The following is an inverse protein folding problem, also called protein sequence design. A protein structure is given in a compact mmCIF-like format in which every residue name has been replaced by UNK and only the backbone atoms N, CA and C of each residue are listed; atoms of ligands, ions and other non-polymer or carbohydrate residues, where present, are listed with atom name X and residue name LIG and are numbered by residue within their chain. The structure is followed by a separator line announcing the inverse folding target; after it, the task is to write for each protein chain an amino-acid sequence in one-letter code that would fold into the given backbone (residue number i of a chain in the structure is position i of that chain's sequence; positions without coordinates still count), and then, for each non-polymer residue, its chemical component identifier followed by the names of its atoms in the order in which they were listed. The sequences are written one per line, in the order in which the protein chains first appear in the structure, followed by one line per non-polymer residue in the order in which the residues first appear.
data_IF_231836572148
#
_entry.id   IF_231836572148
#
_cell.length_a   1.000
_cell.length_b   1.000
_cell.length_c   1.000
_cell.angle_alpha   90.00
_cell.angle_beta   90.00
_cell.angle_gamma   90.00
#
_symmetry.space_group_name_H-M   'P 1'
#
loop_
_entity.id
_entity.type
_entity.pdbx_description
1 polymer ?
#
# COMPACT_ATOMS: atom_id res chain seq x y z
N UNK A 1 -15.68 38.05 -20.24
CA UNK A 1 -14.44 37.54 -19.82
C UNK A 1 -14.26 36.36 -19.37
N UNK A 2 -14.82 34.60 -19.90
CA UNK A 2 -14.75 33.48 -19.04
C UNK A 2 -13.37 33.50 -17.91
N UNK A 3 -13.68 33.74 -16.66
CA UNK A 3 -12.91 33.75 -15.72
C UNK A 3 -11.62 32.63 -15.76
N UNK A 4 -10.61 32.71 -16.19
CA UNK A 4 -9.77 31.46 -15.87
C UNK A 4 -10.17 30.68 -14.82
N UNK A 5 -10.34 29.24 -15.06
CA UNK A 5 -10.81 28.34 -14.03
C UNK A 5 -9.45 28.16 -13.09
N UNK A 6 -9.25 28.47 -12.19
CA UNK A 6 -8.30 28.33 -11.10
C UNK A 6 -7.82 26.46 -11.32
N UNK A 7 -7.07 26.58 -11.27
CA UNK A 7 -6.02 25.20 -11.48
C UNK A 7 -6.29 24.60 -10.25
N UNK A 8 -6.33 23.29 -10.46
CA UNK A 8 -6.37 22.14 -9.01
C UNK A 8 -4.56 22.20 -8.72
N UNK A 9 -3.98 22.59 -7.49
CA UNK A 9 -2.69 22.89 -7.04
C UNK A 9 -2.58 22.05 -6.36
N UNK A 10 -1.38 20.47 -6.49
CA UNK A 10 -0.66 19.77 -5.78
C UNK A 10 0.74 20.17 -5.18
N UNK A 11 0.48 20.58 -4.15
CA UNK A 11 2.10 20.43 -3.11
C UNK A 11 2.45 19.42 -3.11
N UNK A 12 3.83 19.36 -3.70
CA UNK A 12 4.30 17.79 -3.44
C UNK A 12 5.32 17.78 -2.69
N UNK A 13 6.03 17.06 -1.62
CA UNK A 13 6.93 16.94 -0.42
C UNK A 13 7.60 15.66 -0.72
N UNK A 14 8.65 15.26 -1.53
CA UNK A 14 8.95 14.24 -1.45
C UNK A 14 10.46 13.61 -0.82
N UNK A 15 10.62 12.35 -0.65
CA UNK A 15 12.48 12.12 -0.37
C UNK A 15 12.82 12.33 -2.02
N UNK A 16 14.23 12.80 -1.93
CA UNK A 16 14.82 13.05 -3.00
C UNK A 16 14.58 11.81 -3.83
N UNK A 17 15.59 10.85 -3.78
CA UNK A 17 15.29 9.15 -4.74
C UNK A 17 13.74 9.36 -4.99
N UNK A 18 12.57 9.25 -4.19
CA UNK A 18 11.55 9.77 -5.33
C UNK A 18 11.15 10.65 -6.04
N UNK A 19 11.79 11.90 -5.58
CA UNK A 19 11.63 12.52 -6.44
C UNK A 19 11.77 13.00 -7.76
N UNK A 20 13.22 12.26 -7.90
CA UNK A 20 13.86 12.22 -9.26
C UNK A 20 13.49 11.45 -10.21
N UNK A 21 13.02 10.25 -9.34
CA UNK A 21 12.39 8.66 -10.27
C UNK A 21 10.97 9.09 -10.55
N UNK A 22 10.12 9.81 -10.28
CA UNK A 22 8.47 9.62 -10.07
C UNK A 22 8.39 10.80 -10.73
N UNK A 23 8.71 12.46 -10.07
CA UNK A 23 7.73 13.37 -11.06
C UNK A 23 8.87 13.86 -12.15
N UNK A 24 8.70 13.15 -12.85
CA UNK A 24 9.45 13.17 -14.46
C UNK A 24 8.20 14.22 -15.46
N UNK A 25 9.01 15.09 -16.02
CA UNK A 25 8.82 16.04 -17.39
C UNK A 25 7.45 15.15 -17.90
N UNK A 26 7.27 14.31 -18.32
CA UNK A 26 5.75 13.29 -18.52
C UNK A 26 4.50 12.88 -17.86
N UNK A 27 5.15 12.66 -16.14
CA UNK A 27 3.78 13.62 -15.65
C UNK A 27 3.32 14.21 -14.97
N UNK A 28 4.26 15.45 -14.87
CA UNK A 28 4.07 17.12 -14.80
C UNK A 28 2.89 17.50 -16.03
N UNK A 29 3.78 17.24 -17.48
CA UNK A 29 3.43 17.62 -18.81
C UNK A 29 2.07 17.27 -18.90
N UNK A 30 1.50 15.86 -18.54
CA UNK A 30 0.52 15.64 -18.39
C UNK A 30 -0.71 15.59 -17.80
N UNK A 31 -0.18 15.65 -16.30
CA UNK A 31 -1.48 16.53 -14.74
C UNK A 31 -1.19 17.49 -15.83
N UNK A 32 -0.33 18.94 -16.29
CA UNK A 32 -0.94 19.85 -16.68
C UNK A 32 -1.98 19.93 -17.69
N UNK A 33 -1.84 19.10 -18.70
CA UNK A 33 -2.41 19.05 -19.87
C UNK A 33 -3.98 18.88 -19.12
N UNK A 34 -4.08 18.44 -18.33
CA UNK A 34 -5.45 17.75 -17.43
C UNK A 34 -6.12 18.85 -16.49
N UNK A 35 -5.63 19.82 -16.25
CA UNK A 35 -5.70 21.07 -15.31
C UNK A 35 -5.72 20.78 -13.54
N UNK A 36 -4.31 20.07 -13.59
CA UNK A 36 -3.72 19.56 -12.48
C UNK A 36 -2.19 20.18 -12.66
N UNK A 37 -1.76 21.07 -11.58
CA UNK A 37 -0.27 21.67 -11.28
C UNK A 37 0.21 21.02 -9.83
N UNK A 38 1.13 20.15 -10.34
CA UNK A 38 2.12 19.50 -9.68
C UNK A 38 3.75 20.79 -9.46
N UNK A 39 3.15 21.35 -7.86
CA UNK A 39 3.85 22.04 -7.40
C UNK A 39 4.93 22.15 -6.07
N UNK A 40 6.16 21.77 -6.65
CA UNK A 40 7.38 21.32 -5.51
C UNK A 40 7.15 22.41 -4.11
N UNK A 41 7.05 21.40 -2.78
CA UNK A 41 7.53 22.16 -1.93
C UNK A 41 8.26 22.54 -1.62
N UNK A 42 8.77 23.93 -0.85
CA UNK A 42 9.77 24.01 -0.27
C UNK A 42 10.27 23.68 1.22
N UNK A 43 11.06 22.99 1.04
CA UNK A 43 11.11 22.31 2.95
C UNK A 43 11.59 23.48 3.50
N UNK A 44 12.40 23.89 3.50
CA UNK A 44 13.09 25.13 4.49
C UNK A 44 12.29 26.06 4.57
N UNK A 45 10.90 26.47 4.03
CA UNK A 45 9.53 27.54 4.62
C UNK A 45 8.52 26.21 5.02
N UNK A 46 7.59 27.57 5.71
CA UNK A 46 6.28 26.64 6.34
C UNK A 46 5.71 26.71 4.99
N UNK A 47 4.68 25.24 5.38
CA UNK A 47 3.87 24.84 4.22
C UNK A 47 2.50 26.07 4.25
N UNK A 48 2.27 26.47 4.83
CA UNK A 48 1.01 27.28 5.13
C UNK A 48 1.48 28.48 4.31
N UNK A 49 2.51 28.72 4.48
CA UNK A 49 3.53 30.30 3.32
C UNK A 49 3.34 29.80 2.14
N UNK A 50 3.09 28.40 1.44
CA UNK A 50 3.56 28.31 -0.27
C UNK A 50 2.16 28.07 -0.91
N UNK A 51 1.06 28.12 -0.41
CA UNK A 51 0.06 28.01 -1.21
C UNK A 51 -0.52 29.10 -1.31
N UNK A 52 -1.62 28.85 -2.44
CA UNK A 52 -2.63 27.74 -1.73
C UNK A 52 -2.63 26.60 -2.47
N UNK A 53 -2.68 25.68 -1.75
CA UNK A 53 -2.74 23.79 -2.41
C UNK A 53 -4.35 23.05 -1.99
N UNK A 54 -4.57 22.56 -2.97
CA UNK A 54 -5.81 22.01 -2.85
C UNK A 54 -5.99 21.21 -2.74
N UNK A 55 -4.68 20.20 -2.84
CA UNK A 55 -3.77 18.63 -2.22
C UNK A 55 -2.31 18.66 -1.66
N UNK A 56 -1.91 17.81 -0.75
CA UNK A 56 -0.36 17.72 -0.43
C UNK A 56 -0.02 16.48 -0.73
N UNK A 57 0.37 16.22 -1.94
CA UNK A 57 0.86 14.54 -1.61
C UNK A 57 2.55 14.59 -0.99
N UNK A 58 2.75 13.93 -0.09
CA UNK A 58 3.85 13.55 0.32
C UNK A 58 4.38 12.14 0.58
N UNK A 59 5.92 12.58 0.83
CA UNK A 59 6.42 10.66 1.22
C UNK A 59 7.80 11.30 2.54
N UNK A 60 7.17 12.11 3.62
CA UNK A 60 8.22 12.64 4.40
C UNK A 60 7.76 11.92 5.70
N UNK A 61 8.53 11.89 6.35
CA UNK A 61 8.28 11.26 7.73
C UNK A 61 8.94 12.36 9.30
N UNK A 62 8.94 12.00 10.41
CA UNK A 62 9.28 12.71 11.55
C UNK A 62 8.13 13.77 11.86
N UNK A 63 7.96 14.01 13.34
CA UNK A 63 7.11 14.65 14.24
C UNK A 63 7.16 16.14 13.67
N UNK A 64 8.19 16.47 12.88
CA UNK A 64 8.42 18.17 12.15
C UNK A 64 7.15 18.16 10.85
N UNK A 65 7.16 17.26 10.40
CA UNK A 65 6.51 17.13 9.41
C UNK A 65 4.66 16.92 9.34
N UNK A 66 5.12 16.26 10.72
CA UNK A 66 3.09 15.57 10.58
C UNK A 66 2.71 17.43 11.71
N UNK A 67 3.50 18.16 12.21
CA UNK A 67 3.35 19.60 12.70
C UNK A 67 2.78 20.36 11.39
N UNK A 68 3.86 20.20 10.40
CA UNK A 68 3.49 21.45 9.44
C UNK A 68 2.28 20.98 8.83
N UNK A 69 2.12 19.68 8.35
CA UNK A 69 0.63 19.30 7.82
C UNK A 69 -0.28 19.57 8.66
N UNK A 70 -0.32 19.05 9.93
CA UNK A 70 -1.71 19.95 10.91
C UNK A 70 -1.87 21.19 10.88
N UNK A 71 -0.88 21.90 11.17
CA UNK A 71 -1.04 23.70 10.70
C UNK A 71 -1.73 23.98 9.36
N UNK A 72 -0.92 23.17 8.37
CA UNK A 72 -1.66 23.76 6.72
C UNK A 72 -3.11 23.26 7.07
N UNK A 73 -3.42 21.72 7.19
CA UNK A 73 -4.87 21.55 7.56
C UNK A 73 -5.66 22.55 8.97
N UNK A 74 -5.40 22.89 9.71
CA UNK A 74 -5.92 24.11 10.39
C UNK A 74 -6.54 25.06 9.22
N UNK A 75 -5.68 25.59 8.77
CA UNK A 75 -5.89 27.17 8.29
C UNK A 75 -6.17 26.56 6.20
N UNK A 76 -6.21 25.48 6.01
CA UNK A 76 -7.13 24.94 4.68
C UNK A 76 -7.71 23.59 4.76
N UNK A 77 -8.90 23.61 5.55
CA UNK A 77 -9.46 22.34 5.70
C UNK A 77 -10.31 21.95 4.44
N UNK A 78 -10.80 22.43 3.47
CA UNK A 78 -11.00 21.17 2.72
C UNK A 78 -9.67 20.98 1.33
N UNK A 79 -8.58 20.96 2.15
CA UNK A 79 -7.68 20.99 1.32
C UNK A 79 -6.89 19.10 2.15
N UNK A 80 -6.87 18.69 0.35
CA UNK A 80 -7.09 16.99 0.64
C UNK A 80 -4.94 16.76 1.29
N UNK A 81 -4.69 15.48 2.05
CA UNK A 81 -3.53 15.03 2.66
C UNK A 81 -3.51 13.78 2.45
N UNK A 82 -2.41 13.77 1.07
CA UNK A 82 -2.21 12.05 0.78
C UNK A 82 -0.68 11.81 0.99
N UNK A 83 -1.25 11.16 1.90
CA UNK A 83 -2.02 10.30 2.88
C UNK A 83 -1.83 10.24 4.29
N UNK A 84 -2.46 10.37 4.58
CA UNK A 84 -2.74 10.80 6.51
C UNK A 84 -1.53 9.91 7.09
N UNK A 85 -0.47 11.16 7.64
CA UNK A 85 0.51 10.56 8.68
C UNK A 85 0.20 9.10 9.80
N UNK A 86 -1.32 9.22 9.80
CA UNK A 86 -1.20 8.31 10.98
C UNK A 86 -1.61 6.87 10.57
N UNK A 87 -2.15 6.75 9.17
CA UNK A 87 -2.32 6.04 8.56
C UNK A 87 -1.28 5.05 7.55
N UNK A 88 -0.26 5.58 7.57
CA UNK A 88 1.42 5.72 6.68
C UNK A 88 1.50 4.88 7.82
N UNK A 89 2.19 5.21 8.93
CA UNK A 89 2.73 4.73 10.71
C UNK A 89 2.14 3.32 10.48
N UNK A 90 1.16 2.97 10.33
CA UNK A 90 0.82 1.86 10.56
C UNK A 90 1.66 0.23 9.46
N UNK A 91 2.48 1.43 8.76
CA UNK A 91 3.09 0.34 7.75
C UNK A 91 4.29 0.24 8.04
N UNK A 92 5.16 1.01 9.20
CA UNK A 92 6.34 1.17 9.26
C UNK A 92 6.37 -0.26 10.50
N UNK A 93 5.67 -1.09 11.02
CA UNK A 93 6.01 -2.02 12.05
C UNK A 93 5.49 -3.15 11.45
N UNK A 94 6.23 -4.23 10.93
CA UNK A 94 6.10 -5.48 10.04
C UNK A 94 5.00 -6.50 10.08
N UNK A 95 4.66 -6.11 11.96
CA UNK A 95 3.71 -6.92 12.67
C UNK A 95 2.25 -6.46 11.76
N UNK A 96 1.71 -5.11 12.62
CA UNK A 96 0.93 -4.62 12.02
C UNK A 96 0.66 -4.10 10.43
N UNK A 97 1.91 -4.42 9.82
CA UNK A 97 1.31 -4.41 8.34
C UNK A 97 0.32 -6.11 7.61
N UNK A 98 0.83 -6.47 8.55
CA UNK A 98 1.02 -7.80 7.65
C UNK A 98 -0.70 -8.58 8.14
N UNK A 99 -1.14 -7.70 9.65
CA UNK A 99 -1.92 -8.31 10.56
C UNK A 99 -3.88 -7.99 9.86
N UNK A 100 -3.60 -6.50 8.96
CA UNK A 100 -4.38 -6.00 8.40
C UNK A 100 -5.31 -7.46 7.46
N UNK A 101 -3.85 -7.92 6.67
CA UNK A 101 -4.45 -8.72 5.59
C UNK A 101 -5.79 -10.41 6.45
N UNK A 102 -5.69 -10.43 7.76
CA UNK A 102 -6.26 -11.20 8.30
C UNK A 102 -7.71 -10.76 8.78
N UNK A 103 -8.06 -9.58 8.81
CA UNK A 103 -8.80 -8.68 9.15
C UNK A 103 -10.10 -8.66 7.81
N UNK A 104 -9.82 -9.06 6.56
CA UNK A 104 -10.23 -9.05 5.56
C UNK A 104 -10.89 -10.43 4.85
N UNK A 105 -12.33 -9.74 5.08
CA UNK A 105 -13.51 -10.88 4.61
C UNK A 105 -13.91 -11.00 3.15
N UNK A 106 -12.79 -11.51 2.90
CA UNK A 106 -13.57 -11.28 0.82
C UNK A 106 -13.76 -12.79 0.62
N UNK A 107 -15.07 -13.09 -0.03
CA UNK A 107 -15.44 -14.27 -0.18
C UNK A 107 -15.25 -14.55 -1.64
N UNK A 108 -14.81 -15.85 -2.19
CA UNK A 108 -13.90 -16.06 -3.36
C UNK A 108 -14.25 -17.66 -3.41
N UNK A 109 -15.20 -18.65 -4.62
CA UNK A 109 -15.14 -19.77 -4.77
C UNK A 109 -13.99 -20.53 -5.17
N UNK A 110 -13.56 -20.16 -5.37
CA UNK A 110 -12.17 -20.77 -6.41
C UNK A 110 -10.62 -20.03 -5.63
N UNK A 111 -10.19 -19.02 -5.43
CA UNK A 111 -9.30 -18.66 -4.65
C UNK A 111 -9.11 -18.28 -3.60
N UNK A 112 -7.67 -18.49 -2.64
CA UNK A 112 -7.66 -18.35 -1.39
C UNK A 112 -6.79 -16.86 -1.54
N UNK A 113 -6.55 -16.17 -0.13
CA UNK A 113 -5.69 -15.90 0.40
C UNK A 113 -5.38 -15.59 1.83
N UNK A 114 -3.77 -15.10 1.83
CA UNK A 114 -3.75 -14.91 3.43
C UNK A 114 -1.90 -14.25 3.53
N UNK A 115 -1.37 -14.83 4.66
CA UNK A 115 -0.27 -14.47 5.08
C UNK A 115 0.78 -15.68 5.10
N UNK A 116 1.72 -15.81 4.92
CA UNK A 116 2.63 -17.32 5.47
C UNK A 116 2.93 -16.73 6.71
N UNK A 117 2.99 -18.21 7.80
CA UNK A 117 3.28 -17.79 9.21
C UNK A 117 4.58 -16.96 9.53
N UNK A 118 4.28 -16.04 10.36
CA UNK A 118 5.49 -15.60 10.85
C UNK A 118 5.20 -15.06 12.64
N UNK A 119 6.38 -14.58 13.10
CA UNK A 119 6.53 -14.71 14.68
C UNK A 119 7.24 -13.35 14.42
N UNK A 120 7.19 -12.74 16.04
CA UNK A 120 8.06 -11.76 16.22
C UNK A 120 8.93 -12.65 17.29
N UNK A 121 10.16 -11.90 17.27
CA UNK A 121 11.67 -12.25 18.23
C UNK A 121 12.34 -11.07 18.53
N UNK A 122 12.02 -10.56 19.84
CA UNK A 122 11.85 -9.45 19.85
C UNK A 122 14.40 -9.34 20.70
N UNK A 123 14.44 -10.48 21.52
CA UNK A 123 15.90 -10.48 22.03
C UNK A 123 16.49 -11.79 21.65
N UNK A 124 17.46 -11.80 22.32
CA UNK A 124 18.78 -13.20 21.83
C UNK A 124 17.93 -14.38 22.45
N UNK A 125 17.61 -13.89 23.72
CA UNK A 125 17.27 -15.49 24.71
C UNK A 125 15.74 -16.41 23.76
N UNK A 126 15.04 -16.04 22.94
CA UNK A 126 14.04 -15.52 22.44
C UNK A 126 14.03 -16.67 20.84
N UNK A 127 15.13 -15.81 20.63
CA UNK A 127 15.85 -16.37 19.29
C UNK A 127 16.08 -17.99 19.69
N UNK A 128 17.23 -18.03 21.25
CA UNK A 128 17.70 -19.24 21.11
C UNK A 128 17.36 -20.01 21.75
N UNK A 129 15.72 -20.31 22.36
CA UNK A 129 14.53 -20.68 22.45
C UNK A 129 13.81 -21.48 22.02
N UNK A 130 14.10 -22.66 21.51
CA UNK A 130 13.63 -23.68 20.16
C UNK A 130 12.05 -23.54 20.13
N UNK A 131 11.17 -23.67 21.10
CA UNK A 131 9.73 -23.63 21.64
C UNK A 131 9.25 -22.58 21.00
N UNK A 132 9.77 -21.39 21.01
CA UNK A 132 9.45 -19.76 20.71
C UNK A 132 9.22 -20.02 19.21
N UNK A 133 9.36 -20.79 18.28
CA UNK A 133 9.31 -20.92 16.97
C UNK A 133 8.98 -22.14 16.67
N UNK A 134 9.23 -22.97 16.98
CA UNK A 134 8.89 -24.74 16.82
C UNK A 134 7.03 -24.79 15.56
N UNK A 135 6.39 -23.81 15.43
CA UNK A 135 5.61 -23.67 14.65
C UNK A 135 5.81 -23.27 12.93
N UNK A 136 6.97 -22.66 12.87
CA UNK A 136 7.32 -22.60 11.68
C UNK A 136 7.96 -23.55 11.03
N UNK A 137 8.15 -23.41 9.72
CA UNK A 137 9.16 -24.46 9.19
C UNK A 137 10.20 -23.77 8.27
N UNK A 138 11.30 -24.62 8.25
CA UNK A 138 12.18 -24.05 7.38
C UNK A 138 12.09 -24.06 5.64
N UNK A 139 12.42 -23.35 4.85
CA UNK A 139 13.21 -21.97 5.32
C UNK A 139 12.75 -20.94 5.70
N UNK A 140 13.08 -19.97 6.64
CA UNK A 140 12.60 -18.92 7.20
C UNK A 140 12.93 -17.76 6.65
N UNK A 141 12.75 -16.54 5.77
CA UNK A 141 12.76 -15.59 5.85
C UNK A 141 12.91 -14.30 7.20
N UNK A 142 14.26 -13.70 7.54
CA UNK A 142 14.54 -13.25 8.27
C UNK A 142 14.45 -11.82 7.99
N UNK A 143 13.14 -10.64 8.63
CA UNK A 143 13.35 -9.18 8.15
C UNK A 143 13.24 -8.26 9.41
N UNK A 144 14.05 -7.39 9.50
CA UNK A 144 14.34 -6.46 10.36
C UNK A 144 12.47 -6.04 10.96
N UNK A 145 12.06 -6.26 12.46
CA UNK A 145 11.04 -5.56 12.39
C UNK A 145 10.87 -4.55 12.05
N UNK A 146 11.42 -3.16 11.87
CA UNK A 146 11.44 -2.01 11.83
C UNK A 146 11.18 -1.89 10.01
N UNK A 147 10.12 -1.24 9.01
CA UNK A 147 9.93 -1.04 7.67
C UNK A 147 9.71 0.14 7.54
N UNK A 148 10.98 1.24 7.84
CA UNK A 148 10.77 2.55 7.32
C UNK A 148 11.11 2.88 6.32
N UNK A 149 11.41 1.70 5.11
CA UNK A 149 12.25 2.14 4.14
C UNK A 149 13.50 2.84 4.06
N UNK A 150 14.48 2.48 5.05
CA UNK A 150 15.67 2.77 5.44
C UNK A 150 16.85 1.42 4.90
N UNK A 151 17.88 1.78 4.14
CA UNK A 151 18.70 1.17 3.91
C UNK A 151 18.70 -0.43 4.92
N UNK A 152 18.55 0.01 6.24
CA UNK A 152 18.41 -1.27 7.38
C UNK A 152 17.53 -1.78 7.43
N UNK A 153 16.00 -1.00 7.19
CA UNK A 153 15.23 -2.28 7.04
C UNK A 153 14.95 -3.46 5.84
N UNK A 154 15.76 -2.92 4.83
CA UNK A 154 15.98 -4.25 3.54
C UNK A 154 16.79 -4.88 3.76
N UNK A 155 17.98 -5.46 4.89
CA UNK A 155 18.74 -6.62 5.11
C UNK A 155 18.14 -7.86 5.90
N UNK A 156 17.36 -8.59 4.19
CA UNK A 156 17.34 -9.97 4.88
C UNK A 156 18.11 -11.12 4.66
N UNK A 157 16.90 -12.09 5.07
CA UNK A 157 18.28 -13.23 5.12
C UNK A 157 17.18 -14.74 5.15
N UNK A 158 17.15 -15.40 4.07
CA UNK A 158 17.02 -16.62 3.97
C UNK A 158 17.89 -17.12 4.87
N UNK A 159 17.09 -18.46 5.69
CA UNK A 159 17.91 -19.24 6.59
C UNK A 159 17.43 -20.41 6.71
N UNK A 160 18.36 -20.96 6.30
CA UNK A 160 17.75 -22.76 6.11
C UNK A 160 17.85 -23.75 7.32
N UNK A 161 18.41 -23.01 8.24
CA UNK A 161 18.69 -23.94 9.77
C UNK A 161 18.77 -23.52 10.79
N UNK A 162 18.93 -23.95 12.13
CA UNK A 162 18.95 -23.37 13.51
C UNK A 162 20.02 -22.70 13.40
N UNK A 163 21.33 -23.23 12.59
CA UNK A 163 22.73 -22.59 12.89
C UNK A 163 22.88 -21.48 11.95
N UNK A 164 22.09 -21.19 11.06
CA UNK A 164 21.56 -19.63 10.54
C UNK A 164 20.71 -18.63 11.20
N UNK A 165 19.89 -19.57 11.96
CA UNK A 165 18.82 -18.85 12.63
C UNK A 165 19.90 -18.14 14.04
N UNK A 166 21.03 -18.43 14.80
CA UNK A 166 21.15 -18.34 15.67
C UNK A 166 22.51 -17.41 15.80
N UNK A 167 22.44 -16.56 14.21
CA UNK A 167 23.71 -16.08 13.75
C UNK A 167 23.22 -14.37 13.78
N UNK A 168 21.80 -14.34 13.72
CA UNK A 168 20.76 -13.06 13.48
C UNK A 168 20.74 -12.30 14.71
N UNK A 169 20.45 -10.88 14.75
CA UNK A 169 19.97 -10.21 15.65
C UNK A 169 18.88 -9.24 15.78
N UNK A 170 18.20 -9.30 16.92
CA UNK A 170 16.68 -9.29 16.87
C UNK A 170 17.12 -7.67 17.05
N UNK A 171 15.80 -7.05 16.87
CA UNK A 171 14.08 -7.55 16.79
C UNK A 171 14.44 -7.85 15.27
N UNK A 172 13.44 -8.83 15.20
CA UNK A 172 13.30 -9.62 13.77
C UNK A 172 12.12 -10.58 13.71
N UNK A 173 11.40 -10.67 12.03
CA UNK A 173 9.97 -10.71 12.22
C UNK A 173 10.63 -12.76 11.18
N UNK A 174 10.48 -13.41 11.81
CA UNK A 174 10.77 -15.05 11.11
C UNK A 174 9.58 -15.12 10.16
N UNK A 175 9.35 -15.29 9.21
CA UNK A 175 8.51 -15.83 8.30
C UNK A 175 8.50 -17.04 7.23
N UNK A 176 7.77 -17.88 6.99
CA UNK A 176 7.96 -19.23 6.50
C UNK A 176 8.11 -19.11 5.29
N UNK A 177 9.00 -19.37 4.69
CA UNK A 177 9.48 -19.10 2.54
C UNK A 177 8.78 -20.27 2.01
N UNK A 178 7.64 -19.58 1.24
CA UNK A 178 7.10 -20.67 0.76
C UNK A 178 7.71 -20.75 -0.82
N UNK A 179 7.69 -21.69 -1.68
CA UNK A 179 8.03 -21.97 -3.05
C UNK A 179 7.08 -21.40 -3.95
N UNK A 180 6.94 -20.89 -4.82
CA UNK A 180 6.20 -19.39 -5.54
C UNK A 180 7.23 -19.80 -7.04
N UNK A 181 7.41 -20.26 -7.52
CA UNK A 181 8.03 -20.76 -8.99
C UNK A 181 8.71 -19.25 -9.30
N UNK A 182 9.68 -18.56 -8.12
CA UNK A 182 10.60 -17.22 -7.99
C UNK A 182 9.78 -16.22 -9.10
N UNK A 183 8.54 -16.37 -8.53
CA UNK A 183 7.62 -15.17 -9.58
C UNK A 183 6.82 -14.52 -8.34
N UNK A 184 7.33 -12.81 -8.13
CA UNK A 184 6.47 -12.43 -7.14
C UNK A 184 5.62 -11.21 -8.06
N UNK A 185 4.07 -11.11 -7.40
CA UNK A 185 3.06 -10.23 -8.00
C UNK A 185 2.74 -9.41 -7.56
N UNK A 186 3.75 -7.98 -7.79
CA UNK A 186 3.60 -6.40 -7.53
C UNK A 186 2.26 -5.80 -7.73
N UNK A 187 0.70 -5.61 -6.49
CA UNK A 187 -0.10 -5.32 -6.96
C UNK A 187 -0.08 -3.37 -6.57
N UNK A 188 0.03 -2.80 -7.37
CA UNK A 188 0.11 -1.43 -7.14
C UNK A 188 -1.52 -1.09 -7.15
N UNK A 189 -1.69 -0.39 -6.22
CA UNK A 189 -2.97 0.71 -6.00
C UNK A 189 -2.54 2.39 -6.21
N UNK A 190 -3.34 3.18 -6.78
CA UNK A 190 -3.57 4.14 -6.87
C UNK A 190 -4.90 4.87 -7.25
N UNK A 191 -5.93 4.68 -5.91
CA UNK A 191 -7.33 5.16 -5.67
C UNK A 191 -7.70 4.20 -5.93
N UNK A 192 -8.73 3.92 -7.04
CA UNK A 192 -9.76 2.72 -7.33
C UNK A 192 -8.34 2.13 -8.21
N UNK A 193 -8.04 2.39 -9.07
CA UNK A 193 -6.70 1.86 -9.80
C UNK A 193 -5.80 0.92 -9.37
N UNK A 194 -5.86 -0.77 -9.79
CA UNK A 194 -5.10 -1.98 -9.33
C UNK A 194 -4.50 -2.15 -10.67
N UNK A 195 -3.55 -2.43 -10.77
CA UNK A 195 -2.45 -3.11 -11.44
C UNK A 195 -1.50 -4.18 -10.84
N UNK A 196 -1.54 -5.42 -11.58
CA UNK A 196 -0.95 -6.41 -11.11
C UNK A 196 0.59 -6.52 -11.75
N UNK A 197 1.60 -6.50 -11.81
CA UNK A 197 2.42 -6.81 -12.55
C UNK A 197 3.72 -8.09 -12.02
N UNK A 198 3.81 -8.45 -12.73
CA UNK A 198 5.36 -9.86 -12.68
C UNK A 198 6.41 -9.41 -12.56
N UNK A 199 7.23 -10.05 -11.25
CA UNK A 199 8.93 -9.70 -11.15
C UNK A 199 9.61 -11.21 -10.81
N UNK A 200 10.14 -10.87 -11.34
CA UNK A 200 11.74 -11.95 -10.86
C UNK A 200 11.70 -12.06 -8.91
N UNK A 201 11.48 -13.29 -8.49
CA UNK A 201 11.79 -13.59 -7.18
C UNK A 201 12.72 -14.66 -6.73
N UNK A 202 12.64 -15.04 -5.44
CA UNK A 202 13.93 -15.87 -4.66
C UNK A 202 13.43 -17.36 -5.35
N UNK A 203 14.71 -17.82 -5.66
CA UNK A 203 14.10 -19.61 -6.48
C UNK A 203 13.33 -20.25 -5.20
N UNK A 204 12.89 -21.72 -5.77
CA UNK A 204 12.39 -22.56 -4.68
C UNK A 204 13.43 -22.97 -4.31
N UNK A 205 13.43 -23.60 -3.50
CA UNK A 205 13.99 -24.13 -2.34
C UNK A 205 13.53 -25.68 -2.47
N UNK A 206 14.60 -26.73 -2.85
CA UNK A 206 14.07 -28.12 -2.79
C UNK A 206 14.97 -28.79 -1.33
N UNK A 207 13.92 -29.71 -1.11
CA UNK A 207 14.55 -30.58 -0.03
C UNK A 207 16.05 -31.35 -0.10
N UNK A 208 16.42 -31.55 -1.53
CA UNK A 208 18.03 -31.74 -1.17
C UNK A 208 18.56 -30.47 -1.15
N UNK A 209 18.04 -29.10 -1.48
CA UNK A 209 18.77 -28.49 -0.94
C UNK A 209 18.87 -27.56 0.18
N UNK A 210 17.98 -28.29 1.09
CA UNK A 210 17.99 -27.70 2.42
C UNK A 210 18.72 -28.56 3.16
N UNK A 211 18.94 -30.04 2.57
CA UNK A 211 19.99 -30.99 3.29
C UNK A 211 21.42 -30.65 3.21
N UNK A 212 21.72 -30.00 2.09
CA UNK A 212 22.83 -29.74 1.60
C UNK A 212 23.47 -28.17 2.27
N UNK A 213 22.39 -26.89 2.25
CA UNK A 213 22.51 -25.76 2.78
C UNK A 213 22.83 -25.89 4.32
N UNK A 214 23.80 -25.10 4.52
CA UNK A 214 24.54 -24.63 6.32
C UNK A 214 23.92 -23.50 5.69
N UNK A 215 23.78 -22.92 6.80
CA UNK A 215 23.27 -21.47 7.41
C UNK A 215 22.28 -20.51 6.85
N UNK A 216 22.58 -19.79 6.26
CA UNK A 216 21.85 -18.71 6.11
C UNK A 216 22.32 -17.72 4.67
N UNK A 217 21.34 -17.26 3.75
CA UNK A 217 21.57 -16.34 2.52
C UNK A 217 21.19 -15.08 2.96
N UNK A 218 22.28 -13.93 2.56
CA UNK A 218 22.10 -12.35 2.71
C UNK A 218 20.91 -12.05 1.65
N UNK A 219 20.18 -11.18 1.65
CA UNK A 219 19.53 -10.45 0.71
C UNK A 219 18.73 -9.06 0.30
N UNK A 220 18.60 -8.01 -0.19
CA UNK A 220 18.28 -6.59 -0.02
C UNK A 220 16.82 -7.06 -0.33
N UNK A 221 15.75 -7.31 -1.19
CA UNK A 221 14.78 -7.13 -1.58
C UNK A 221 14.42 -8.94 -2.39
N UNK A 222 12.94 -9.09 -1.97
CA UNK A 222 12.58 -10.49 -1.90
C UNK A 222 12.30 -10.18 -3.76
N UNK A 223 11.55 -9.28 -4.28
CA UNK A 223 11.92 -8.83 -5.68
C UNK A 223 12.82 -8.32 -6.35
N UNK A 224 13.59 -8.63 -5.96
CA UNK A 224 15.17 -7.99 -6.49
C UNK A 224 16.53 -8.50 -5.70
N UNK A 225 17.16 -9.62 -5.85
CA UNK A 225 18.80 -9.90 -5.57
C UNK A 225 19.39 -8.90 -6.12
N UNK A 226 20.51 -8.64 -5.52
CA UNK A 226 21.65 -8.36 -6.17
C UNK A 226 22.30 -9.49 -7.69
N UNK A 227 22.17 -9.06 -8.59
CA UNK A 227 23.26 -9.69 -9.86
C UNK A 227 24.58 -10.16 -8.94
N UNK A 228 24.96 -10.17 -8.18
CA UNK A 228 26.19 -10.56 -7.83
C UNK A 228 26.51 -11.77 -6.69
N UNK A 229 26.16 -13.23 -7.00
CA UNK A 229 26.37 -14.42 -6.88
C UNK A 229 26.46 -15.35 -7.68
N UNK A 230 27.62 -15.88 -8.55
CA UNK A 230 28.32 -16.07 -10.16
C UNK A 230 26.99 -17.62 -10.07
N UNK A 231 26.40 -18.20 -9.22
CA UNK A 231 26.04 -19.64 -9.35
C UNK A 231 24.45 -19.74 -9.79
N UNK A 232 23.68 -18.98 -9.34
CA UNK A 232 21.89 -19.01 -10.08
C UNK A 232 21.85 -17.89 -11.16
N UNK A 233 22.66 -17.36 -12.19
CA UNK A 233 22.31 -16.31 -13.29
C UNK A 233 21.76 -17.48 -14.33
N UNK A 234 21.94 -18.45 -14.52
CA UNK A 234 21.23 -19.89 -15.37
C UNK A 234 20.07 -19.51 -15.35
N UNK A 235 19.82 -19.82 -13.91
CA UNK A 235 17.59 -19.89 -13.39
C UNK A 235 17.43 -18.58 -13.98
N UNK A 236 17.61 -17.47 -13.63
CA UNK A 236 17.25 -16.60 -13.66
C UNK A 236 17.14 -15.88 -15.57
N UNK A 237 18.29 -16.40 -16.50
CA UNK A 237 18.14 -16.39 -17.91
C UNK A 237 17.44 -17.34 -18.10
N UNK A 238 16.94 -18.51 -17.94
CA UNK A 238 16.38 -19.20 -18.06
C UNK A 238 14.60 -19.12 -18.16
N UNK A 239 14.28 -18.37 -17.09
CA UNK A 239 12.97 -18.30 -16.39
C UNK A 239 12.53 -16.95 -16.82
N UNK A 240 11.28 -17.02 -17.45
CA UNK A 240 10.92 -16.40 -18.51
C UNK A 240 9.14 -15.79 -17.51
N UNK A 241 8.91 -14.79 -17.22
CA UNK A 241 8.00 -14.15 -17.00
C UNK A 241 6.42 -14.55 -17.69
N UNK A 242 6.57 -14.68 -18.83
CA UNK A 242 5.56 -15.20 -19.62
C UNK A 242 4.73 -16.69 -19.18
N UNK A 243 5.46 -17.27 -19.18
CA UNK A 243 5.18 -18.68 -18.23
C UNK A 243 4.40 -18.88 -16.93
N UNK A 244 4.17 -17.71 -16.45
CA UNK A 244 3.51 -17.79 -15.16
C UNK A 244 1.85 -16.77 -15.31
N UNK A 245 1.05 -17.20 -15.40
CA UNK A 245 -0.10 -16.72 -15.25
C UNK A 245 -0.51 -15.76 -14.42
N UNK A 246 -0.87 -14.54 -14.47
CA UNK A 246 -1.24 -13.30 -13.30
C UNK A 246 -2.38 -14.00 -12.81
N UNK A 247 -2.69 -13.36 -11.23
CA UNK A 247 -3.74 -13.68 -10.23
C UNK A 247 -4.80 -12.99 -11.05
N UNK A 248 -6.08 -13.92 -10.69
CA UNK A 248 -7.52 -13.20 -11.32
C UNK A 248 -7.37 -11.40 -11.26
N UNK A 249 -8.05 -10.62 -11.63
CA UNK A 249 -7.98 -9.06 -11.52
C UNK A 249 -8.75 -8.65 -10.72
N UNK A 250 -10.27 -9.14 -10.72
CA UNK A 250 -11.02 -9.26 -9.93
C UNK A 250 -10.75 -9.58 -8.44
N UNK A 251 -9.97 -10.50 -8.34
CA UNK A 251 -9.45 -11.48 -6.67
C UNK A 251 -8.51 -10.22 -6.40
N UNK A 252 -8.00 -9.67 -6.75
CA UNK A 252 -6.90 -9.14 -6.58
C UNK A 252 -7.23 -7.58 -6.21
N UNK A 253 -8.39 -7.10 -6.85
CA UNK A 253 -8.60 -5.62 -7.03
C UNK A 253 -9.61 -5.62 -5.36
N UNK A 254 -10.18 -6.69 -5.14
CA UNK A 254 -11.18 -7.05 -4.11
C UNK A 254 -10.25 -6.92 -2.91
N UNK A 255 -9.03 -7.65 -2.85
CA UNK A 255 -8.05 -7.75 -2.01
C UNK A 255 -7.46 -6.13 -1.47
N UNK A 256 -7.29 -5.37 -2.93
CA UNK A 256 -6.82 -4.06 -3.19
C UNK A 256 -7.61 -2.87 -2.68
N UNK A 257 -9.22 -2.97 -2.50
CA UNK A 257 -10.07 -2.72 -1.99
C UNK A 257 -10.50 -2.70 -0.71
N UNK A 258 -10.36 -3.87 -0.13
CA UNK A 258 -10.26 -4.13 1.30
C UNK A 258 -9.25 -3.41 1.98
N UNK A 259 -7.79 -3.74 1.90
CA UNK A 259 -6.77 -2.68 2.03
C UNK A 259 -6.69 -1.74 2.17
N UNK A 260 -7.00 -1.17 0.87
CA UNK A 260 -7.19 0.34 0.86
C UNK A 260 -8.11 0.92 2.45
N UNK A 261 -9.84 0.17 2.09
CA UNK A 261 -10.64 0.70 3.49
C UNK A 261 -9.85 0.28 4.41
N UNK A 262 -9.63 -0.97 4.79
CA UNK A 262 -8.57 -1.40 6.45
C UNK A 262 -7.46 -0.36 6.66
N UNK A 263 -6.76 0.25 6.21
CA UNK A 263 -5.21 0.85 6.16
C UNK A 263 -5.64 2.55 6.30
N UNK A 264 -6.95 2.60 5.31
CA UNK A 264 -6.85 4.39 4.65
C UNK A 264 -5.93 4.73 3.66
N UNK A 265 -5.40 4.10 3.37
CA UNK A 265 -4.32 4.62 2.62
C UNK A 265 -4.88 4.43 0.54
N UNK A 266 -4.26 5.73 -0.01
CA UNK A 266 -4.59 5.44 -1.69
C UNK A 266 -3.52 4.99 -2.39
N UNK A 267 -2.10 5.49 -1.84
CA UNK A 267 -0.98 4.88 -2.43
C UNK A 267 -0.25 4.27 -1.83
N UNK A 268 -0.28 3.07 -2.08
CA UNK A 268 0.08 1.45 -1.92
C UNK A 268 0.76 0.34 -3.01
N UNK A 269 1.74 -0.23 -2.70
CA UNK A 269 1.61 -1.69 -3.32
C UNK A 269 1.46 -2.98 -1.79
N UNK A 270 1.04 -4.05 -2.29
CA UNK A 270 1.29 -4.78 -2.22
C UNK A 270 2.26 -5.93 -3.01
N UNK A 271 3.20 -6.88 -2.08
CA UNK A 271 3.71 -7.67 -3.03
C UNK A 271 3.24 -9.46 -2.58
N UNK A 272 3.14 -9.84 -3.72
CA UNK A 272 1.74 -10.97 -3.17
C UNK A 272 2.59 -12.24 -3.84
N UNK A 273 2.72 -13.84 -3.43
CA UNK A 273 3.14 -15.08 -4.06
C UNK A 273 2.46 -15.71 -3.92
N UNK A 274 2.45 -16.85 -5.29
CA UNK A 274 1.72 -17.78 -5.53
C UNK A 274 2.07 -19.14 -5.01
N UNK A 275 1.53 -19.84 -4.03
CA UNK A 275 1.99 -20.96 -3.43
C UNK A 275 1.81 -21.87 -4.27
N UNK A 276 3.45 -22.40 -4.65
CA UNK A 276 3.01 -23.85 -5.71
C UNK A 276 2.60 -25.08 -5.72
N UNK A 277 2.46 -25.03 -4.11
CA UNK A 277 1.72 -26.33 -3.53
C UNK A 277 0.30 -26.84 -3.71
N UNK A 278 -0.33 -25.18 -3.68
CA UNK A 278 -2.05 -25.23 -3.92
C UNK A 278 -1.85 -24.02 -4.57
N UNK A 279 -2.11 -23.78 -6.34
CA UNK A 279 -2.01 -23.18 -7.38
C UNK A 279 -2.85 -21.94 -7.45
N UNK A 280 -4.11 -21.62 -6.51
CA UNK A 280 -5.03 -20.84 -6.20
C UNK A 280 -5.01 -20.17 -4.37
N UNK A 281 -4.09 -20.04 -3.93
CA UNK A 281 -3.64 -19.91 -2.81
C UNK A 281 -2.37 -18.82 -3.18
N UNK A 282 -3.20 -17.64 -2.66
CA UNK A 282 -2.20 -16.39 -2.74
C UNK A 282 -1.66 -15.75 -1.50
N UNK A 283 -0.58 -15.64 -1.04
CA UNK A 283 0.16 -15.23 -0.14
C UNK A 283 0.75 -13.31 -0.03
N UNK A 284 0.04 -12.96 0.54
CA UNK A 284 0.42 -11.28 0.97
C UNK A 284 1.96 -11.69 1.47
N UNK A 285 3.04 -11.10 1.05
CA UNK A 285 4.29 -10.85 1.73
C UNK A 285 5.01 -9.69 2.57
N UNK A 286 4.44 -8.43 1.93
CA UNK A 286 4.80 -7.23 2.45
C UNK A 286 4.18 -6.02 1.54
N UNK A 287 3.87 -4.75 2.02
CA UNK A 287 2.70 -3.92 2.02
C UNK A 287 3.97 -2.48 1.93
N UNK A 288 4.00 -1.85 0.92
CA UNK A 288 4.34 -1.11 1.13
C UNK A 288 3.88 0.46 0.68
N UNK A 289 4.07 1.60 1.72
CA UNK A 289 3.78 2.86 1.26
C UNK A 289 4.47 3.59 0.07
N UNK A 290 3.41 4.34 -0.72
CA UNK A 290 3.90 5.13 -1.82
C UNK A 290 4.83 4.60 -2.33
N UNK A 291 5.02 3.27 -3.26
CA UNK A 291 5.67 2.63 -3.72
C UNK A 291 6.64 3.15 -4.94
N UNK A 292 7.29 2.37 -5.71
CA UNK A 292 8.24 2.83 -6.69
C UNK A 292 7.33 3.20 -7.82
N UNK A 293 6.11 3.52 -7.77
CA UNK A 293 5.54 3.58 -9.28
C UNK A 293 5.89 4.03 -10.85
N UNK A 294 6.72 4.71 -10.64
CA UNK A 294 7.95 4.99 -11.90
C UNK A 294 8.00 3.28 -12.64
N UNK A 295 8.36 2.18 -11.66
CA UNK A 295 8.66 1.04 -12.16
C UNK A 295 7.26 0.29 -12.23
N UNK A 296 6.00 1.23 -12.84
CA UNK A 296 4.93 0.06 -13.23
C UNK A 296 4.68 0.96 -14.57
N UNK A 297 4.44 0.49 -15.62
CA UNK A 297 3.88 0.41 -16.80
C UNK A 297 2.90 1.83 -16.70
N UNK A 298 3.12 3.03 -17.45
CA UNK A 298 1.93 3.58 -17.71
C UNK A 298 1.30 4.32 -16.50
N UNK A 299 2.35 4.32 -15.56
CA UNK A 299 2.29 5.20 -14.24
C UNK A 299 2.16 6.65 -14.59
N UNK A 300 2.45 7.45 -15.57
CA UNK A 300 2.47 8.60 -15.60
C UNK A 300 0.80 8.83 -16.01
N UNK A 301 0.03 8.37 -16.22
CA UNK A 301 -1.90 7.95 -16.87
C UNK A 301 -2.52 7.55 -15.72
N UNK A 302 -1.93 6.54 -15.19
CA UNK A 302 -2.75 5.80 -13.72
C UNK A 302 -2.38 6.95 -12.47
N UNK A 303 -1.71 8.30 -12.77
CA UNK A 303 -1.31 8.74 -11.86
C UNK A 303 -2.16 10.14 -11.46
N UNK A 304 -2.01 10.63 -13.42
CA UNK A 304 -2.62 11.64 -13.29
C UNK A 304 -4.43 11.51 -12.96
N UNK A 305 -4.57 10.27 -13.57
CA UNK A 305 -5.78 9.48 -13.46
C UNK A 305 -6.39 10.35 -11.93
N UNK A 306 -5.47 9.46 -11.34
CA UNK A 306 -5.57 9.19 -9.43
C UNK A 306 -5.85 11.16 -9.05
N UNK A 307 -5.03 11.82 -9.66
CA UNK A 307 -5.12 13.43 -9.17
C UNK A 307 -6.77 13.85 -9.55
N UNK A 308 -6.87 13.58 -10.90
CA UNK A 308 -8.13 13.79 -11.67
C UNK A 308 -9.14 13.78 -10.71
N UNK A 309 -9.23 12.15 -10.31
CA UNK A 309 -10.53 11.62 -9.33
C UNK A 309 -10.30 12.49 -8.10
N UNK A 310 -9.14 13.54 -7.00
CA UNK A 310 -9.14 13.71 -6.15
C UNK A 310 -9.80 15.43 -6.50
N UNK A 311 -9.76 15.79 -7.74
CA UNK A 311 -10.03 16.98 -8.22
C UNK A 311 -11.63 17.32 -8.13
N UNK A 312 -12.31 15.88 -8.75
CA UNK A 312 -13.64 16.09 -9.40
C UNK A 312 -14.53 15.54 -8.27
N UNK A 313 -13.99 14.89 -7.57
CA UNK A 313 -14.14 14.60 -5.61
C UNK A 313 -14.63 16.01 -4.95
N UNK A 314 -13.45 16.83 -4.83
CA UNK A 314 -13.58 18.38 -4.32
C UNK A 314 -14.26 18.93 -5.14
N UNK A 315 -14.45 19.19 -5.92
CA UNK A 315 -15.43 19.92 -6.94
C UNK A 315 -16.80 19.65 -6.91
N UNK A 316 -17.13 18.11 -6.82
CA UNK A 316 -18.45 17.94 -6.15
C UNK A 316 -18.84 18.23 -4.69
N UNK A 317 -17.91 17.94 -4.12
CA UNK A 317 -18.13 18.56 -2.17
C UNK A 317 -18.42 20.05 -2.11
N UNK A 318 -17.27 20.92 -3.06
CA UNK A 318 -17.99 22.28 -3.03
C UNK A 318 -19.39 22.56 -3.74
N UNK A 319 -20.05 21.93 -4.85
CA UNK A 319 -20.95 21.90 -5.57
C UNK A 319 -21.97 21.75 -4.07
N UNK A 320 -22.00 20.38 -3.29
CA UNK A 320 -22.91 20.17 -2.99
C UNK A 320 -23.27 21.46 -1.06
N UNK A 321 -21.63 21.47 -0.73
CA UNK A 321 -21.81 22.44 0.07
C UNK A 321 -22.60 24.40 -0.28
N UNK A 322 -22.51 24.35 -1.53
CA UNK A 322 -22.94 26.00 -1.93
C UNK A 322 -24.01 25.37 -2.12
N UNK A 323 -24.92 24.57 -2.30
CA UNK A 323 -26.49 23.56 -2.74
C UNK A 323 -27.10 23.92 -0.84
N UNK A 324 -26.47 23.46 -0.11
CA UNK A 324 -26.91 23.11 0.99
C UNK A 324 -26.95 24.61 1.45
N UNK A 325 -25.83 25.79 1.54
CA UNK A 325 -25.89 27.18 2.25
C UNK A 325 -26.87 27.66 0.92
N UNK A 326 -27.25 27.43 0.13
CA UNK A 326 -28.66 28.09 -0.24
C UNK A 326 -29.79 27.93 -0.24
N UNK A 327 -29.76 26.53 0.72
CA UNK A 327 -31.19 26.15 1.16
C UNK A 327 -30.97 26.45 2.53
N UNK A 328 -29.77 26.66 3.49
CA UNK A 328 -30.22 27.41 4.31
C UNK A 328 -30.97 29.06 4.65
N UNK A 329 -30.39 29.23 3.13
CA UNK A 329 -30.73 30.95 3.24
C UNK A 329 -32.13 30.76 2.66
N UNK A 330 -32.74 29.67 2.06
CA UNK A 330 -34.08 29.51 1.54
C UNK A 330 -34.89 29.48 2.81
N UNK A 331 -34.89 29.32 3.75
CA UNK A 331 -35.39 28.74 5.52
C UNK A 331 -35.96 27.59 5.47
N UNK A 332 -35.25 26.81 5.15
CA UNK A 332 -35.38 25.00 5.85
C UNK A 332 -34.62 25.22 7.56
N UNK A 333 -35.41 23.87 7.61
CA UNK A 333 -34.95 24.08 9.88
C UNK A 333 -33.75 23.14 9.80
N UNK A 334 -33.50 24.26 10.53
CA UNK A 334 -32.15 24.10 10.90
C UNK A 334 -31.12 22.85 11.52
N UNK A 335 -31.89 22.01 12.31
CA UNK A 335 -31.38 21.19 12.97
C UNK A 335 -31.24 19.69 12.06
N UNK A 336 -31.73 19.41 10.91
CA UNK A 336 -31.47 18.54 9.80
C UNK A 336 -30.16 18.81 8.89
N UNK A 337 -29.80 19.99 9.09
CA UNK A 337 -29.00 20.53 8.36
C UNK A 337 -27.39 20.52 9.06
N UNK A 338 -27.02 20.65 9.78
CA UNK A 338 -25.99 19.93 10.93
C UNK A 338 -25.62 18.76 11.02
N UNK A 339 -26.50 18.01 10.77
CA UNK A 339 -26.20 16.21 10.39
C UNK A 339 -25.59 16.27 8.95
N UNK A 340 -26.23 17.03 8.29
CA UNK A 340 -26.14 17.29 6.50
C UNK A 340 -24.65 16.90 6.03
N UNK A 341 -24.03 18.38 7.06
CA UNK A 341 -22.04 18.77 6.42
C UNK A 341 -21.82 17.72 6.99
N UNK A 342 -22.13 17.62 8.50
CA UNK A 342 -20.87 16.40 8.96
C UNK A 342 -21.55 15.33 8.32
N UNK A 343 -22.43 14.71 7.64
CA UNK A 343 -22.45 13.37 6.71
C UNK A 343 -21.84 13.88 5.53
N UNK A 344 -21.56 14.59 4.82
CA UNK A 344 -20.45 14.86 3.85
C UNK A 344 -19.52 15.04 4.11
N UNK A 345 -18.86 15.22 5.43
CA UNK A 345 -17.21 15.09 5.60
C UNK A 345 -17.09 13.88 6.30
N UNK A 346 -18.25 13.52 6.68
CA UNK A 346 -18.20 11.79 7.25
C UNK A 346 -17.64 11.07 6.07
N UNK A 347 -18.82 10.89 5.00
CA UNK A 347 -18.85 10.35 3.68
C UNK A 347 -17.88 10.65 3.02
N UNK A 348 -16.76 11.70 2.99
CA UNK A 348 -15.94 11.82 2.10
C UNK A 348 -14.76 11.37 2.84
N UNK A 349 -14.56 11.28 4.30
CA UNK A 349 -13.79 10.26 4.83
C UNK A 349 -13.63 9.21 4.90
N UNK A 350 -14.78 8.70 4.11
CA UNK A 350 -15.10 6.71 4.37
C UNK A 350 -15.68 6.69 2.82
N UNK A 351 -15.58 7.42 1.85
CA UNK A 351 -16.65 7.38 0.64
C UNK A 351 -15.95 6.65 -0.36
N UNK A 352 -14.83 5.39 0.00
CA UNK A 352 -14.93 4.34 -0.89
C UNK A 352 -16.64 3.33 -0.26
N UNK A 353 -17.38 4.03 0.71
CA UNK A 353 -17.93 3.19 0.91
C UNK A 353 -19.55 3.40 0.04
N UNK A 354 -20.24 2.48 -0.42
CA UNK A 354 -21.62 2.45 -0.84
C UNK A 354 -21.83 1.16 -0.22
N UNK A 355 -22.39 1.34 1.06
CA UNK A 355 -23.26 0.11 1.38
C UNK A 355 -24.73 -0.18 0.50
N UNK A 356 -25.23 -0.95 -0.24
CA UNK A 356 -26.30 -1.47 -0.48
C UNK A 356 -26.76 -2.04 1.03
N UNK A 357 -27.51 -1.96 1.66
CA UNK A 357 -28.66 -2.59 2.38
C UNK A 357 -29.71 -3.36 1.68
N UNK A 358 -29.59 -4.56 1.29
CA UNK A 358 -30.73 -5.49 1.26
C UNK A 358 -31.80 -5.43 1.81
N UNK A 359 -33.07 -5.05 1.80
CA UNK A 359 -33.95 -4.83 2.57
C UNK A 359 -34.59 -6.52 2.41
N UNK A 360 -34.62 -7.34 2.96
CA UNK A 360 -34.84 -8.65 2.96
C UNK A 360 -36.59 -8.59 3.85
N UNK A 361 -37.27 -8.53 2.53
CA UNK A 361 -38.96 -8.78 2.80
C UNK A 361 -39.15 -10.15 3.29
N UNK A 362 -39.08 -10.42 4.78
CA UNK A 362 -39.59 -11.69 5.06
C UNK A 362 -41.21 -11.86 4.89
N UNK A 363 -41.77 -12.40 3.67
CA UNK A 363 -43.12 -12.91 3.66
C UNK A 363 -43.65 -13.92 4.66
N UNK A 364 -44.38 -13.56 5.89
CA UNK A 364 -45.11 -14.40 6.56
C UNK A 364 -46.57 -15.00 5.67
N UNK A 365 -46.39 -15.95 5.27
CA UNK A 365 -47.32 -17.11 5.09
C UNK A 365 -47.19 -18.08 5.09
N UNK A 366 -47.20 -19.14 6.05
CA UNK A 366 -48.88 -19.27 6.83
C UNK A 366 -49.20 -21.06 5.94
N UNK A 367 -49.78 -21.79 7.20
CA UNK A 367 -50.15 -22.79 6.68
C UNK A 367 -49.90 -24.33 6.83
N UNK A 368 -50.22 -25.17 7.64
CA UNK A 368 -50.27 -26.56 7.93
C UNK A 368 -48.77 -27.04 8.42
#
# INVERSE_FOLDING_TARGET
MAGEKRRFAIGYALLPKKENSFIRESLVNLAKSRGVDLVKIDRERSLVDQGPFDCVLHKLYGEDWKIQLADFRSRNPNAVIVDSPDAIERLHNRISMLQVVSELKIENQSETFGIPKQIVIYDQETLFDNQAWELLKFPVIAKPLVADGSAKSHKMTLVFNRDGLNKLKPPIVLQEFVNHGGVIFKVYVAGEYVQCVKRKSLPDVSEEKLKSLEGSLRFSQVSNLPTHEKSDDTYYKMMNLEDTELPPQIFMTDIAKGLRKAMKLNLFNFDVIRDTRFGNRYLIIDINYFPGYAKMPGYETVLTDFFCDIMILKEREKGLLEECSQKKMAGTDGRQLLNCEEEVRKTVTNSGCSDQKIVGKFDEKGVA
#
